data_IF_791962607378
#
_entry.id   IF_791962607378
#
_cell.length_a   1.000
_cell.length_b   1.000
_cell.length_c   1.000
_cell.angle_alpha   90.00
_cell.angle_beta   90.00
_cell.angle_gamma   90.00
#
_symmetry.space_group_name_H-M   'P 1'
#
loop_
_entity.id
_entity.type
_entity.pdbx_description
1 polymer ?
#
# COMPACT_ATOMS: atom_id res chain seq x y z
N UNK A 1 7.76 -7.09 -16.30
CA UNK A 1 7.67 -7.29 -15.28
C UNK A 1 5.93 -7.32 -15.31
N UNK A 2 5.75 -7.83 -13.96
CA UNK A 2 4.43 -7.93 -13.50
C UNK A 2 3.79 -6.32 -13.18
N UNK A 3 2.36 -6.17 -13.34
CA UNK A 3 1.40 -5.14 -12.58
C UNK A 3 2.17 -5.02 -11.72
N UNK A 4 2.69 -3.48 -11.15
CA UNK A 4 2.93 -3.07 -9.42
C UNK A 4 1.73 -2.34 -8.98
N UNK A 5 0.86 -3.09 -7.96
CA UNK A 5 0.25 -1.91 -7.47
C UNK A 5 0.23 -2.07 -5.60
N UNK A 6 0.67 -0.07 -5.68
CA UNK A 6 0.81 0.12 -4.76
C UNK A 6 -0.33 0.62 -3.74
N UNK A 7 -0.59 0.37 -2.45
CA UNK A 7 -1.76 0.55 -1.75
C UNK A 7 -1.18 1.69 -0.34
N UNK A 8 -1.18 2.20 -0.50
CA UNK A 8 -0.28 3.58 0.60
C UNK A 8 -1.58 4.27 1.41
N UNK A 9 -1.07 3.73 2.93
CA UNK A 9 -1.54 3.96 3.76
C UNK A 9 -0.99 5.68 4.11
N UNK A 10 -2.26 6.99 4.18
CA UNK A 10 -1.67 8.34 4.10
C UNK A 10 -2.41 8.92 5.61
N UNK A 11 -2.37 8.15 6.79
CA UNK A 11 -2.97 8.78 7.86
C UNK A 11 -2.46 9.44 8.63
N UNK A 12 -2.95 9.85 9.76
CA UNK A 12 -2.16 10.60 10.69
C UNK A 12 -0.84 9.89 11.46
N UNK A 13 -1.03 8.65 11.95
CA UNK A 13 0.56 8.13 11.78
C UNK A 13 1.01 7.63 10.89
N UNK A 14 1.03 8.05 9.74
CA UNK A 14 2.22 7.64 8.32
C UNK A 14 2.55 9.37 8.18
N UNK A 15 2.27 10.22 8.53
CA UNK A 15 1.86 11.85 8.21
C UNK A 15 3.82 11.61 7.52
N UNK A 16 4.96 11.11 8.71
CA UNK A 16 6.31 11.29 8.29
C UNK A 16 7.20 10.39 6.97
N UNK A 17 6.22 9.18 6.59
CA UNK A 17 6.38 8.57 5.81
C UNK A 17 5.49 8.58 4.56
N UNK A 18 4.38 9.22 4.54
CA UNK A 18 3.79 9.47 3.67
C UNK A 18 3.96 9.78 2.42
N UNK A 19 4.75 10.97 2.38
CA UNK A 19 5.42 11.54 1.35
C UNK A 19 6.52 10.76 1.08
N UNK A 20 7.59 10.24 1.39
CA UNK A 20 8.41 9.58 1.23
C UNK A 20 7.53 7.88 -0.07
N UNK A 21 6.87 7.72 0.40
CA UNK A 21 6.09 6.61 -0.27
C UNK A 21 5.68 7.02 -1.43
N UNK A 22 4.55 8.53 -1.67
CA UNK A 22 4.34 8.69 -2.62
C UNK A 22 5.95 9.75 -3.90
N UNK A 23 7.20 9.75 -3.34
CA UNK A 23 8.02 10.34 -4.17
C UNK A 23 8.41 8.55 -4.82
N UNK A 24 8.51 7.61 -3.87
CA UNK A 24 8.36 6.60 -4.40
C UNK A 24 7.75 5.51 -5.68
N UNK A 25 6.37 6.06 -5.19
CA UNK A 25 5.09 5.64 -5.83
C UNK A 25 4.96 6.44 -7.76
N UNK A 26 5.72 7.75 -7.35
CA UNK A 26 5.84 8.79 -8.61
C UNK A 26 7.07 7.94 -9.43
N UNK A 27 7.97 7.98 -8.89
CA UNK A 27 9.21 7.24 -9.27
C UNK A 27 9.00 5.86 -10.05
N UNK A 28 8.20 5.24 -9.45
CA UNK A 28 7.78 3.73 -9.68
C UNK A 28 7.06 3.94 -11.12
N UNK A 29 6.27 5.00 -11.28
CA UNK A 29 5.63 5.25 -12.10
C UNK A 29 5.97 5.45 -13.15
N UNK A 30 7.00 6.19 -13.24
CA UNK A 30 7.68 6.76 -14.02
C UNK A 30 8.63 5.75 -14.95
N UNK A 31 9.17 4.65 -14.16
CA UNK A 31 9.86 3.79 -14.44
C UNK A 31 9.76 2.69 -14.93
N UNK A 32 8.33 1.94 -14.72
CA UNK A 32 7.35 0.82 -15.53
C UNK A 32 6.27 1.56 -15.81
N UNK A 33 6.02 0.62 -16.98
CA UNK A 33 4.93 1.24 -17.47
C UNK A 33 3.61 0.61 -16.82
N UNK A 34 3.42 -0.47 -16.15
CA UNK A 34 2.12 -1.24 -15.23
C UNK A 34 2.21 -1.21 -13.84
N UNK A 35 1.98 0.49 -13.18
CA UNK A 35 2.10 1.06 -11.94
C UNK A 35 0.94 1.43 -11.85
N UNK A 36 -0.08 0.88 -10.57
CA UNK A 36 -1.24 1.84 -10.10
C UNK A 36 -1.13 1.87 -8.93
N UNK A 37 -1.52 2.92 -8.61
CA UNK A 37 -1.39 3.20 -7.18
C UNK A 37 -2.55 4.39 -6.68
N UNK A 38 -3.15 4.05 -5.47
CA UNK A 38 -3.69 4.27 -4.65
C UNK A 38 -3.39 4.80 -3.34
N UNK A 39 -4.00 5.68 -2.87
CA UNK A 39 -3.92 6.28 -1.48
C UNK A 39 -5.30 5.99 -0.33
N UNK A 40 -5.09 5.66 0.63
CA UNK A 40 -6.48 5.60 1.91
C UNK A 40 -5.72 6.00 3.10
N UNK A 41 -6.85 6.44 3.47
CA UNK A 41 -6.86 6.86 5.38
C UNK A 41 -8.26 6.49 5.64
N UNK A 42 -9.73 7.59 5.30
CA UNK A 42 -11.14 6.86 5.80
C UNK A 42 -11.59 6.37 4.58
N UNK A 43 -10.83 6.83 3.24
CA UNK A 43 -11.61 6.21 2.07
C UNK A 43 -10.67 5.85 1.18
N UNK A 44 -10.60 4.60 -0.01
CA UNK A 44 -9.78 4.70 -0.56
C UNK A 44 -9.74 5.36 -2.00
N UNK A 45 -8.83 6.11 -2.40
CA UNK A 45 -8.48 6.75 -4.11
C UNK A 45 -7.44 6.53 -4.79
N UNK A 46 -7.85 6.28 -5.86
CA UNK A 46 -6.65 5.81 -7.19
C UNK A 46 -6.21 7.22 -7.60
N UNK A 47 -4.72 7.58 -7.47
CA UNK A 47 -3.89 8.50 -7.58
C UNK A 47 -3.04 8.53 -8.66
N UNK A 48 -3.35 7.75 -9.33
CA UNK A 48 -2.09 7.06 -10.40
C UNK A 48 -2.25 8.91 -11.39
N UNK A 49 -3.08 8.66 -11.90
CA UNK A 49 -3.66 9.82 -12.49
C UNK A 49 -2.81 11.24 -11.92
N UNK A 50 -2.85 11.16 -10.77
CA UNK A 50 -2.50 12.60 -10.37
C UNK A 50 -0.45 12.58 -9.86
N UNK A 51 -0.61 11.52 -9.88
CA UNK A 51 1.17 11.28 -9.95
C UNK A 51 1.83 11.09 -11.46
N UNK A 52 1.51 11.26 -12.99
CA UNK A 52 1.71 11.75 -14.00
C UNK A 52 2.18 13.10 -14.38
N UNK A 53 2.03 14.16 -13.41
CA UNK A 53 2.84 15.27 -13.58
C UNK A 53 4.72 15.12 -13.65
N UNK A 54 5.23 15.64 -14.48
CA UNK A 54 6.87 15.09 -14.22
C UNK A 54 7.55 16.33 -13.47
N UNK A 55 6.61 16.79 -12.58
CA UNK A 55 7.20 17.50 -11.47
C UNK A 55 6.92 17.34 -10.06
N UNK A 56 7.88 15.89 -9.58
CA UNK A 56 7.02 15.16 -8.27
C UNK A 56 6.59 16.15 -7.26
N UNK A 57 7.25 17.37 -6.73
CA UNK A 57 5.95 18.26 -5.92
C UNK A 57 5.02 18.94 -6.29
N UNK A 58 4.48 18.89 -7.58
CA UNK A 58 2.97 18.61 -8.01
C UNK A 58 2.36 17.69 -7.98
N UNK A 59 2.91 16.23 -8.41
CA UNK A 59 2.54 14.95 -7.93
C UNK A 59 1.79 15.08 -7.18
N UNK A 60 2.99 15.25 -5.98
CA UNK A 60 2.62 14.53 -4.44
C UNK A 60 1.36 16.06 -3.93
N UNK A 61 1.71 17.27 -4.22
CA UNK A 61 0.24 18.42 -3.97
C UNK A 61 -0.98 17.54 -4.39
N UNK A 62 -0.80 16.73 -6.03
CA UNK A 62 -1.99 16.33 -6.68
C UNK A 62 -2.75 15.54 -5.64
N UNK A 63 -2.09 14.34 -6.02
CA UNK A 63 -1.97 13.00 -4.71
C UNK A 63 -2.75 13.11 -3.45
N UNK A 64 -2.20 14.33 -2.63
CA UNK A 64 -2.42 14.36 -1.28
C UNK A 64 -3.80 15.10 -1.63
N UNK A 65 -4.33 16.37 -2.47
CA UNK A 65 -5.50 16.82 -2.60
C UNK A 65 -6.28 16.01 -2.94
N UNK A 66 -6.07 15.21 -3.98
CA UNK A 66 -7.33 14.06 -4.45
C UNK A 66 -7.34 12.95 -2.92
N UNK A 67 -6.92 12.83 -1.97
CA UNK A 67 -6.61 11.80 -0.70
C UNK A 67 -7.16 12.33 0.36
N UNK A 68 -7.36 13.71 0.29
CA UNK A 68 -7.81 14.90 1.58
C UNK A 68 -8.85 14.76 1.99
N UNK A 69 -8.88 13.69 2.90
CA UNK A 69 -9.94 13.33 3.95
C UNK A 69 -9.54 12.44 5.17
N UNK A 70 -8.98 13.78 6.21
CA UNK A 70 -8.21 13.11 7.38
C UNK A 70 -8.85 13.03 8.83
N UNK A 71 -10.28 12.81 8.71
CA UNK A 71 -10.61 12.97 10.03
C UNK A 71 -11.59 11.93 10.87
N UNK A 72 -11.89 11.00 10.19
CA UNK A 72 -12.39 9.49 10.78
C UNK A 72 -11.70 8.62 11.60
N UNK A 73 -9.94 8.50 11.44
CA UNK A 73 -9.07 7.39 11.61
C UNK A 73 -9.23 5.78 10.09
N UNK A 74 -8.83 5.05 10.27
CA UNK A 74 -7.58 4.47 9.09
C UNK A 74 -9.11 3.35 9.28
N UNK A 75 -9.27 3.07 8.19
CA UNK A 75 -10.20 1.94 7.72
C UNK A 75 -9.76 1.33 7.11
N UNK A 76 -8.99 0.08 7.17
CA UNK A 76 -7.71 -0.43 6.53
C UNK A 76 -9.08 -1.74 5.41
N UNK A 77 -9.52 -2.58 6.57
CA UNK A 77 -10.30 -3.67 5.76
C UNK A 77 -11.29 -3.19 4.55
N UNK A 78 -11.86 -1.44 4.92
CA UNK A 78 -12.97 -1.01 4.36
C UNK A 78 -12.48 -0.67 3.06
N UNK A 79 -11.14 0.04 2.98
CA UNK A 79 -10.31 0.39 1.99
C UNK A 79 -9.70 -1.21 1.20
N UNK A 80 -9.70 -1.94 1.55
CA UNK A 80 -9.21 -2.91 0.72
C UNK A 80 -10.01 -4.06 0.27
N UNK A 81 -11.29 -3.72 0.66
CA UNK A 81 -12.57 -4.41 0.43
C UNK A 81 -13.30 -3.69 -0.49
N UNK A 82 -12.98 -2.16 -0.77
CA UNK A 82 -13.61 -1.31 -1.77
C UNK A 82 -12.91 -1.31 -3.06
N UNK A 83 -11.13 -1.70 -2.71
CA UNK A 83 -10.12 -2.00 -3.84
C UNK A 83 -10.14 -3.37 -4.57
N UNK A 84 -10.86 -4.83 -3.91
CA UNK A 84 -11.14 -5.80 -4.28
C UNK A 84 -12.14 -5.49 -5.06
N UNK A 85 -13.16 -5.15 -4.86
CA UNK A 85 -14.53 -4.97 -5.78
C UNK A 85 -14.68 -4.44 -7.04
N UNK A 86 -13.75 -3.32 -7.00
CA UNK A 86 -13.64 -2.08 -7.88
C UNK A 86 -12.71 -2.66 -8.85
N UNK A 87 -11.40 -2.60 -8.40
CA UNK A 87 -10.35 -2.96 -9.28
C UNK A 87 -9.47 -4.56 -9.41
N UNK A 88 -9.24 -5.04 -8.29
CA UNK A 88 -8.95 -6.26 -8.25
C UNK A 88 -9.61 -7.37 -8.29
N UNK A 89 -10.95 -7.32 -8.66
CA UNK A 89 -11.94 -8.60 -9.39
C UNK A 89 -12.14 -8.07 -10.66
N UNK A 90 -11.82 -6.74 -11.13
CA UNK A 90 -11.66 -6.23 -12.74
C UNK A 90 -10.15 -6.62 -13.31
N UNK A 91 -9.54 -7.43 -12.35
CA UNK A 91 -8.09 -8.34 -13.23
C UNK A 91 -7.04 -7.00 -12.61
N UNK A 92 -7.30 -6.09 -12.16
CA UNK A 92 -5.98 -5.07 -12.08
C UNK A 92 -4.74 -5.67 -10.90
N UNK A 93 -5.27 -7.06 -10.32
CA UNK A 93 -4.20 -7.63 -9.49
C UNK A 93 -3.79 -8.36 -10.06
N UNK A 94 -4.45 -9.32 -11.09
CA UNK A 94 -4.34 -10.83 -11.62
C UNK A 94 -2.69 -10.78 -12.22
N UNK A 95 -2.01 -11.72 -11.73
CA UNK A 95 -0.65 -11.85 -12.01
C UNK A 95 0.27 -10.74 -11.16
N UNK A 96 -0.47 -9.61 -10.59
CA UNK A 96 0.37 -8.37 -9.82
C UNK A 96 1.22 -8.66 -8.89
N UNK A 97 2.27 -7.96 -8.12
CA UNK A 97 2.76 -7.54 -7.44
C UNK A 97 1.88 -6.81 -6.46
N UNK A 98 1.34 -6.81 -5.14
CA UNK A 98 0.17 -5.70 -4.10
C UNK A 98 1.31 -5.86 -2.79
N UNK A 99 1.97 -4.16 -2.93
CA UNK A 99 2.13 -3.67 -2.22
C UNK A 99 1.38 -2.86 -1.22
N UNK A 100 1.09 -2.95 0.42
CA UNK A 100 0.58 -2.13 1.05
C UNK A 100 1.18 -1.65 2.07
N UNK A 101 1.54 -0.47 2.24
CA UNK A 101 2.27 0.26 3.28
C UNK A 101 1.33 0.83 4.22
N UNK A 102 1.25 0.56 5.84
CA UNK A 102 0.14 0.61 6.45
C UNK A 102 1.11 -0.09 7.96
N UNK A 103 1.05 0.92 8.84
CA UNK A 103 1.04 0.20 10.46
C UNK A 103 0.11 -0.45 11.04
N UNK A 104 -0.94 -0.23 10.13
CA UNK A 104 -2.13 -1.83 10.23
C UNK A 104 -2.86 -1.17 11.48
N UNK A 105 -2.71 -0.45 12.15
CA UNK A 105 -4.27 0.45 12.83
C UNK A 105 -5.04 0.77 11.93
N UNK A 106 -5.70 -0.30 12.05
CA UNK A 106 -7.40 -0.50 12.02
C UNK A 106 -8.39 -0.04 12.65
N UNK A 107 -9.48 0.46 12.99
CA UNK A 107 -10.72 0.89 13.23
C UNK A 107 -11.43 0.40 13.00
N UNK A 108 -11.84 -0.76 11.72
CA UNK A 108 -13.27 -1.34 11.26
C UNK A 108 -13.33 -2.34 11.64
N UNK A 109 -13.88 -3.42 11.17
CA UNK A 109 -14.30 -4.66 11.55
C UNK A 109 -13.29 -5.88 11.06
N UNK A 110 -12.62 -6.31 12.35
CA UNK A 110 -11.25 -7.18 11.21
C UNK A 110 -12.38 -8.40 10.52
N UNK A 111 -13.11 -8.74 10.55
CA UNK A 111 -13.84 -9.49 9.91
C UNK A 111 -13.52 -9.59 8.11
N UNK A 112 -13.87 -8.01 8.13
CA UNK A 112 -13.49 -7.23 6.64
C UNK A 112 -12.44 -7.09 6.23
N UNK A 113 -11.49 -7.08 7.06
CA UNK A 113 -9.94 -7.04 6.62
C UNK A 113 -9.63 -8.43 6.51
N UNK A 114 -10.04 -9.51 7.08
CA UNK A 114 -9.81 -10.78 7.01
C UNK A 114 -9.84 -11.22 5.65
N UNK A 115 -11.27 -11.35 5.38
CA UNK A 115 -12.13 -11.10 3.95
C UNK A 115 -11.50 -10.80 2.71
N UNK A 116 -11.32 -9.37 2.82
CA UNK A 116 -10.34 -8.48 1.93
C UNK A 116 -8.83 -8.80 1.42
N UNK A 117 -7.90 -9.57 2.39
CA UNK A 117 -7.05 -9.85 2.55
C UNK A 117 -6.41 -10.95 1.77
N UNK A 118 -7.16 -12.09 2.58
CA UNK A 118 -7.70 -13.59 1.98
C UNK A 118 -8.20 -13.36 0.36
N UNK A 119 -9.19 -12.45 -0.03
CA UNK A 119 -9.21 -12.61 -1.94
C UNK A 119 -7.99 -11.70 -2.24
N UNK A 120 -7.27 -10.71 -2.25
CA UNK A 120 -6.21 -9.97 -2.46
C UNK A 120 -5.24 -11.02 -3.01
N UNK A 121 -4.81 -11.87 -1.72
CA UNK A 121 -3.86 -12.97 -1.37
C UNK A 121 -4.51 -13.85 -3.02
N UNK A 122 -5.34 -14.14 -3.11
CA UNK A 122 -5.79 -15.37 -3.89
C UNK A 122 -5.83 -14.19 -5.55
N UNK A 123 -5.82 -13.00 -5.31
CA UNK A 123 -5.91 -12.34 -6.70
C UNK A 123 -4.16 -12.10 -7.17
N UNK A 124 -3.94 -11.84 -6.57
CA UNK A 124 -2.45 -11.43 -6.96
C UNK A 124 -1.71 -12.45 -6.93
N UNK A 125 -0.41 -12.04 -7.69
CA UNK A 125 1.20 -12.78 -7.25
C UNK A 125 1.98 -13.18 -6.23
N UNK A 126 2.19 -11.82 -5.49
CA UNK A 126 2.54 -11.50 -4.39
C UNK A 126 1.97 -10.31 -3.63
N UNK A 127 2.04 -10.58 -2.25
CA UNK A 127 1.34 -9.35 -1.63
C UNK A 127 2.38 -9.26 -0.21
N UNK A 128 2.84 -7.88 -0.71
CA UNK A 128 3.77 -7.56 0.31
C UNK A 128 3.33 -6.54 1.19
N UNK A 129 3.64 -6.40 2.16
CA UNK A 129 3.30 -5.63 3.32
C UNK A 129 4.36 -4.51 3.76
N UNK A 130 4.69 -3.03 3.87
CA UNK A 130 5.64 -2.50 4.63
C UNK A 130 5.01 -1.96 5.86
N UNK A 131 5.60 -2.01 6.84
CA UNK A 131 5.42 -1.37 8.16
C UNK A 131 6.24 -0.62 8.02
N UNK A 132 6.57 1.18 8.68
CA UNK A 132 6.95 2.25 8.74
C UNK A 132 7.97 1.97 10.42
N UNK A 133 7.21 1.06 11.15
CA UNK A 133 7.26 0.79 12.62
C UNK A 133 7.64 -0.54 12.76
N UNK A 134 8.16 -1.33 12.15
CA UNK A 134 9.39 -2.80 12.10
C UNK A 134 10.41 -1.77 11.50
N UNK A 135 10.92 -1.60 13.20
CA UNK A 135 12.49 -1.09 12.86
C UNK A 135 13.32 -2.76 12.70
N UNK A 136 14.35 -2.31 12.80
CA UNK A 136 15.46 -3.52 12.43
C UNK A 136 15.32 -5.00 12.97
N UNK A 137 14.56 -5.13 13.78
CA UNK A 137 14.68 -6.40 14.63
C UNK A 137 13.54 -7.34 13.67
N UNK A 138 14.62 -8.40 13.51
CA UNK A 138 13.99 -10.27 13.52
C UNK A 138 12.56 -10.65 14.21
N UNK A 139 12.66 -10.26 15.14
CA UNK A 139 11.72 -10.60 16.25
C UNK A 139 10.19 -9.43 15.97
N UNK A 140 10.16 -8.88 14.60
CA UNK A 140 8.94 -8.54 14.93
C UNK A 140 7.36 -8.93 14.86
N UNK A 141 6.61 -8.59 16.12
CA UNK A 141 5.52 -8.94 16.01
C UNK A 141 4.27 -8.02 15.67
N UNK A 142 2.62 -8.58 14.93
CA UNK A 142 2.15 -7.74 15.09
C UNK A 142 1.77 -6.95 16.16
N UNK A 143 1.66 -5.91 15.97
CA UNK A 143 1.12 -5.32 18.10
C UNK A 143 -0.19 -5.33 17.67
N UNK A 144 -1.33 -4.36 16.47
CA UNK A 144 -2.01 -4.15 16.09
C UNK A 144 -2.85 -4.98 15.96
N UNK A 145 -4.59 -5.52 15.69
CA UNK A 145 -5.37 -6.38 15.64
C UNK A 145 -5.22 -6.27 13.98
N UNK A 146 -5.33 -5.08 13.64
CA UNK A 146 -5.33 -5.32 11.88
C UNK A 146 -4.13 -5.96 11.56
N UNK A 147 -3.23 -5.71 11.59
CA UNK A 147 -1.45 -6.77 11.08
C UNK A 147 -1.62 -8.12 11.80
N UNK A 148 -2.41 -8.18 12.99
CA UNK A 148 -2.84 -9.73 13.43
C UNK A 148 -3.46 -10.27 12.60
N UNK A 149 -4.59 -10.02 11.73
CA UNK A 149 -5.42 -10.27 11.22
C UNK A 149 -4.54 -10.44 9.48
N UNK A 150 -3.94 -9.52 9.30
CA UNK A 150 -3.39 -9.24 8.05
C UNK A 150 -2.33 -10.32 7.75
N UNK A 151 -1.45 -10.88 8.88
CA UNK A 151 -0.27 -11.57 8.45
C UNK A 151 -0.61 -12.80 8.13
N UNK A 152 -1.38 -13.55 7.99
CA UNK A 152 -1.66 -14.96 8.13
C UNK A 152 -1.94 -14.87 5.87
N UNK A 153 -1.86 -13.61 5.58
CA UNK A 153 -2.21 -13.75 4.14
C UNK A 153 -1.15 -12.93 2.86
N UNK A 154 -0.12 -12.20 4.19
CA UNK A 154 1.11 -11.63 3.60
C UNK A 154 2.32 -12.65 3.36
N UNK A 155 2.96 -12.67 2.14
CA UNK A 155 3.79 -13.35 1.32
C UNK A 155 5.02 -12.70 2.05
N UNK A 156 5.35 -11.17 2.01
CA UNK A 156 6.67 -10.77 2.12
C UNK A 156 6.48 -9.87 3.16
N UNK A 157 7.08 -9.38 4.48
CA UNK A 157 6.93 -8.39 5.07
C UNK A 157 8.41 -7.64 5.07
N UNK A 158 8.23 -6.25 4.58
CA UNK A 158 9.54 -5.74 4.83
C UNK A 158 8.98 -4.13 6.00
N UNK A 159 9.95 -4.00 6.40
CA UNK A 159 10.26 -2.57 7.03
C UNK A 159 9.52 -1.53 5.84
N UNK A 160 9.37 -0.47 6.75
CA UNK A 160 8.58 0.72 6.01
C UNK A 160 9.66 2.02 6.15
N UNK A 161 10.58 1.81 7.47
CA UNK A 161 11.10 3.04 8.24
C UNK A 161 11.86 3.92 7.81
N UNK A 162 12.71 3.94 6.51
CA UNK A 162 13.34 4.37 5.93
C UNK A 162 13.41 4.34 4.47
N UNK A 163 14.23 5.11 3.50
CA UNK A 163 14.66 5.14 2.27
C UNK A 163 15.15 3.49 1.44
N UNK A 164 16.21 3.02 2.57
CA UNK A 164 16.93 1.46 1.92
C UNK A 164 15.56 0.77 1.81
N UNK A 165 14.40 0.49 3.06
CA UNK A 165 13.31 -0.33 2.56
C UNK A 165 12.63 -0.40 0.91
N UNK A 166 12.49 0.70 0.75
CA UNK A 166 11.84 1.29 -0.61
C UNK A 166 13.34 1.09 -1.66
N UNK A 167 14.42 1.05 -1.96
CA UNK A 167 15.28 0.44 -2.26
C UNK A 167 15.32 -0.94 -2.30
N UNK A 168 15.21 -1.85 -0.76
CA UNK A 168 15.06 -2.91 -0.82
C UNK A 168 13.78 -3.60 -2.14
N UNK A 169 12.61 -2.84 -1.53
CA UNK A 169 11.45 -2.91 -2.41
C UNK A 169 11.43 -2.94 -3.93
N UNK A 170 11.90 -2.02 -4.62
CA UNK A 170 12.75 -1.58 -5.46
C UNK A 170 13.50 -2.42 -6.37
N UNK A 171 14.85 -3.18 -5.27
CA UNK A 171 15.53 -4.28 -5.87
C UNK A 171 14.69 -5.67 -5.79
N UNK A 172 14.09 -6.19 -5.14
CA UNK A 172 12.77 -7.24 -4.91
C UNK A 172 12.20 -7.21 -6.04
N UNK A 173 11.51 -6.25 -6.59
CA UNK A 173 10.24 -6.40 -7.37
C UNK A 173 11.16 -6.85 -8.95
N UNK A 174 12.51 -6.68 -9.67
CA UNK A 174 12.67 -7.88 -10.29
C UNK A 174 12.42 -9.13 -9.75
N UNK A 175 13.48 -9.64 -9.04
CA UNK A 175 12.98 -11.27 -8.22
C UNK A 175 11.53 -11.58 -8.23
N UNK A 176 10.63 -10.84 -7.61
CA UNK A 176 9.28 -11.46 -7.35
C UNK A 176 8.76 -11.64 -8.98
N UNK A 177 9.59 -11.49 -10.15
CA UNK A 177 8.85 -11.98 -11.23
C UNK A 177 8.60 -13.22 -11.56
#
# INVERSE_FOLDING_TARGET
MRPLILILDISGSMADYSRNLLQFAHSASRAASRVEVFCFGTRLTRVTGALDSRHPDEALRRAAQAAFDWDGGTRIGDSLDAFVRNWGRRGLCRGGVVVICSDGLDRGDPAVLAAAMERLSLLCYRLVWMNPHKGSSRDFRPSTVGMMVAAPHIDLMLSGHDLSSLEELATLLPTLN
#
